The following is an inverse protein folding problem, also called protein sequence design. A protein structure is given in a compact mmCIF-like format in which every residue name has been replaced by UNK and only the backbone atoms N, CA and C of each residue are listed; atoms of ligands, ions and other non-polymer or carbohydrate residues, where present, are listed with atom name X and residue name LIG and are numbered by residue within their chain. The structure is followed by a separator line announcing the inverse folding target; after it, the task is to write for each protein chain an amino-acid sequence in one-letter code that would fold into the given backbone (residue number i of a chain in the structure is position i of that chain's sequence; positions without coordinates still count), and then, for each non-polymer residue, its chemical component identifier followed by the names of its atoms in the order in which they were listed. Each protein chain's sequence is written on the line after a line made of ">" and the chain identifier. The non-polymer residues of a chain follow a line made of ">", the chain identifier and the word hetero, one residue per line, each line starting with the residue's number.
data_IF_126937400477
#
_entry.id   IF_126937400477
#
_cell.length_a   1.000
_cell.length_b   1.000
_cell.length_c   1.000
_cell.angle_alpha   90.00
_cell.angle_beta   90.00
_cell.angle_gamma   90.00
#
_symmetry.space_group_name_H-M   'P 1'
#
loop_
_entity.id
_entity.type
_entity.pdbx_description
1 polymer ?
#
# COMPACT_ATOMS: atom_id res chain seq x y z
N UNK A 1 -7.75 -17.21 28.27
CA UNK A 1 -7.36 -16.76 28.81
C UNK A 1 -6.40 -16.41 29.41
N UNK A 2 -5.72 -14.89 29.28
CA UNK A 2 -6.33 -13.80 29.02
C UNK A 2 -5.78 -12.70 28.25
N UNK A 3 -6.13 -11.74 27.59
CA UNK A 3 -6.03 -10.19 26.87
C UNK A 3 -6.12 -9.13 27.91
N UNK A 4 -5.15 -8.56 28.23
CA UNK A 4 -5.49 -7.26 28.35
C UNK A 4 -4.74 -6.18 27.92
N UNK A 5 -6.21 -5.75 27.10
CA UNK A 5 -6.19 -4.60 25.93
C UNK A 5 -5.90 -3.37 27.32
N UNK A 6 -5.37 -2.39 26.89
CA UNK A 6 -5.60 -0.86 27.10
C UNK A 6 -4.78 -0.43 28.28
N UNK A 7 -3.92 1.38 27.77
CA UNK A 7 -4.46 2.04 27.82
C UNK A 7 -4.13 3.13 26.41
N UNK A 8 -5.40 3.22 25.83
CA UNK A 8 -5.83 4.90 25.00
C UNK A 8 -5.00 5.58 25.82
N UNK A 9 -4.62 6.36 24.56
CA UNK A 9 -4.76 8.53 24.80
C UNK A 9 -4.22 8.41 23.26
N UNK A 10 -5.01 8.61 22.48
CA UNK A 10 -4.98 9.76 21.63
C UNK A 10 -5.77 10.64 21.94
N UNK A 11 -5.00 12.11 22.42
CA UNK A 11 -5.44 13.41 22.05
C UNK A 11 -4.46 13.56 21.04
N UNK A 12 -5.12 14.35 19.97
CA UNK A 12 -4.44 15.57 18.98
C UNK A 12 -5.16 16.82 19.82
N UNK A 13 -4.02 17.53 19.78
CA UNK A 13 -4.29 19.02 19.48
C UNK A 13 -3.09 20.21 18.74
N UNK A 14 -3.39 20.28 17.56
CA UNK A 14 -2.85 20.99 16.96
C UNK A 14 -3.13 22.28 17.63
N UNK A 15 -2.22 22.92 17.56
CA UNK A 15 -1.83 24.79 18.12
C UNK A 15 -0.84 25.32 17.69
N UNK A 16 -0.89 25.98 16.49
CA UNK A 16 0.13 27.06 16.04
C UNK A 16 -0.39 28.23 16.71
N UNK A 17 0.52 28.79 17.48
CA UNK A 17 0.85 29.90 17.39
C UNK A 17 2.17 30.79 18.32
N UNK A 18 3.05 31.52 17.69
CA UNK A 18 4.37 31.77 18.27
C UNK A 18 3.88 33.12 19.54
N UNK A 19 5.29 33.37 20.07
CA UNK A 19 5.12 34.54 21.00
C UNK A 19 6.64 34.46 21.28
N UNK A 20 7.40 35.45 21.30
CA UNK A 20 8.82 35.47 21.83
C UNK A 20 9.15 35.89 22.78
N UNK A 21 10.49 35.72 23.23
CA UNK A 21 10.97 36.31 24.58
C UNK A 21 11.11 35.66 25.92
N UNK A 22 12.09 34.81 26.25
CA UNK A 22 12.44 35.28 27.42
C UNK A 22 14.77 35.58 27.43
N UNK A 23 14.93 36.57 27.54
CA UNK A 23 16.64 36.74 27.90
C UNK A 23 16.87 36.03 29.63
N UNK A 24 17.75 35.34 29.09
CA UNK A 24 19.05 34.93 30.29
C UNK A 24 20.94 34.93 29.90
N UNK A 25 20.81 36.40 30.70
CA UNK A 25 22.36 36.73 30.93
C UNK A 25 22.89 35.55 31.80
N UNK A 26 24.09 34.70 31.01
CA UNK A 26 24.93 34.22 32.12
C UNK A 26 26.18 34.71 31.34
N UNK A 27 27.19 35.58 32.36
CA UNK A 27 28.52 36.04 32.01
C UNK A 27 29.59 34.60 32.43
N UNK A 28 30.85 34.14 32.05
CA UNK A 28 31.60 33.24 32.49
C UNK A 28 32.45 33.03 31.51
N UNK A 29 33.66 33.45 30.86
CA UNK A 29 34.87 33.03 30.34
C UNK A 29 35.10 31.35 30.58
N UNK A 30 35.95 30.94 29.96
CA UNK A 30 36.76 29.71 29.76
C UNK A 30 37.11 29.13 28.66
N UNK A 31 38.02 29.40 27.80
CA UNK A 31 39.15 28.98 27.26
C UNK A 31 38.67 27.25 27.07
N UNK A 32 38.51 26.72 25.60
CA UNK A 32 39.52 25.64 24.90
C UNK A 32 38.45 23.90 25.22
N UNK A 33 37.63 24.02 24.56
CA UNK A 33 37.30 22.76 24.38
C UNK A 33 36.40 22.56 23.09
N UNK A 34 36.58 22.44 22.17
CA UNK A 34 36.58 22.83 20.75
C UNK A 34 36.98 20.97 20.34
N UNK A 35 36.53 19.92 20.61
CA UNK A 35 36.65 18.81 20.02
C UNK A 35 35.62 17.76 20.43
N UNK A 36 35.01 17.80 21.60
CA UNK A 36 34.04 17.02 22.10
C UNK A 36 32.69 17.07 21.48
N UNK A 37 32.72 17.96 20.42
CA UNK A 37 31.22 18.24 20.59
C UNK A 37 30.66 17.95 19.14
N UNK A 38 32.30 17.42 18.33
CA UNK A 38 31.56 16.74 16.89
C UNK A 38 31.63 15.35 16.88
N UNK A 39 31.86 14.47 18.28
CA UNK A 39 31.54 13.12 18.43
C UNK A 39 29.88 13.26 19.02
N UNK A 40 29.78 14.15 20.23
CA UNK A 40 27.54 14.23 19.99
C UNK A 40 27.23 14.53 19.24
N UNK A 41 27.51 15.35 17.97
CA UNK A 41 26.69 15.66 16.97
C UNK A 41 26.90 14.64 16.09
N UNK A 42 27.46 13.99 15.72
CA UNK A 42 27.79 12.82 14.94
C UNK A 42 26.79 11.46 15.48
N UNK A 43 26.98 11.45 16.59
CA UNK A 43 26.33 10.30 17.11
C UNK A 43 24.24 11.04 16.94
N UNK A 44 24.29 12.01 17.41
CA UNK A 44 22.92 12.61 17.35
C UNK A 44 22.44 12.40 15.88
N UNK A 45 22.93 12.68 15.19
CA UNK A 45 22.68 13.22 13.38
C UNK A 45 22.50 11.01 13.00
N UNK A 46 23.47 10.17 13.80
CA UNK A 46 22.92 9.04 12.87
C UNK A 46 21.87 8.01 14.10
N UNK A 47 21.41 8.77 15.69
CA UNK A 47 20.41 8.38 15.96
C UNK A 47 19.26 8.95 15.42
N UNK A 48 19.08 10.38 14.57
CA UNK A 48 17.86 11.15 14.01
C UNK A 48 17.68 10.33 12.80
N UNK A 49 18.54 9.83 11.44
CA UNK A 49 19.14 9.27 10.29
C UNK A 49 18.21 7.78 10.65
N UNK A 50 18.54 6.96 11.71
CA UNK A 50 17.63 5.88 11.94
C UNK A 50 16.61 5.89 12.54
N UNK A 51 15.89 6.83 13.02
CA UNK A 51 14.44 7.45 13.53
C UNK A 51 13.77 7.52 12.29
N UNK A 52 14.40 8.42 11.26
CA UNK A 52 13.67 8.68 10.16
C UNK A 52 13.74 7.83 8.91
N UNK A 53 14.59 6.79 9.68
CA UNK A 53 14.46 5.47 8.46
C UNK A 53 13.89 4.62 8.93
N UNK A 54 12.58 4.29 10.26
CA UNK A 54 12.02 3.76 10.78
C UNK A 54 10.89 4.58 10.55
N UNK A 55 10.71 5.29 10.71
CA UNK A 55 9.49 6.36 9.94
C UNK A 55 9.38 6.14 8.66
N UNK A 56 10.34 6.47 7.79
CA UNK A 56 9.94 5.85 6.77
C UNK A 56 9.46 4.21 6.18
N UNK A 57 9.82 3.38 6.84
CA UNK A 57 9.94 2.09 6.70
C UNK A 57 8.32 1.97 7.51
N UNK A 58 7.75 2.55 8.31
CA UNK A 58 6.42 2.30 9.05
C UNK A 58 5.67 2.77 7.58
N UNK A 59 5.86 4.15 7.22
CA UNK A 59 4.94 4.75 5.85
C UNK A 59 4.87 3.47 4.90
N UNK A 60 6.18 2.74 4.39
CA UNK A 60 6.21 2.07 3.37
C UNK A 60 5.07 0.87 3.41
N UNK A 61 5.53 0.28 4.76
CA UNK A 61 4.88 -0.77 5.75
C UNK A 61 2.97 -0.60 5.04
N UNK A 62 2.80 0.62 5.68
CA UNK A 62 1.34 0.85 5.42
C UNK A 62 0.88 1.12 4.58
N UNK A 63 1.59 1.89 3.20
CA UNK A 63 1.43 1.90 1.95
C UNK A 63 1.23 0.50 1.39
N UNK A 64 2.09 -0.30 1.42
CA UNK A 64 1.68 -1.66 1.21
C UNK A 64 0.54 -2.50 1.69
N UNK A 65 0.08 -2.59 3.11
CA UNK A 65 -1.01 -2.61 3.33
C UNK A 65 -2.35 -2.11 2.71
N UNK A 66 -1.90 -0.95 2.27
CA UNK A 66 -3.41 -0.42 1.71
C UNK A 66 -3.01 -0.78 -0.12
N UNK A 67 -2.21 -0.81 -0.43
CA UNK A 67 -2.32 -1.64 -1.68
C UNK A 67 -2.56 -3.12 -2.02
N UNK A 68 -2.15 -3.83 -0.95
CA UNK A 68 -2.70 -4.99 -0.77
C UNK A 68 -3.94 -5.09 -0.85
N UNK A 69 -5.01 -4.37 0.23
CA UNK A 69 -6.08 -4.50 0.84
C UNK A 69 -6.47 -3.72 -0.32
N UNK A 70 -6.14 -3.06 -1.51
CA UNK A 70 -7.22 -2.59 -2.47
C UNK A 70 -6.81 -3.91 -3.88
N UNK A 71 -6.24 -4.20 -3.95
CA UNK A 71 -5.36 -5.39 -4.69
C UNK A 71 -6.65 -6.76 -4.11
N UNK A 72 -6.78 -7.30 -2.98
CA UNK A 72 -7.83 -8.10 -2.35
C UNK A 72 -9.47 -8.02 -2.54
N UNK A 73 -9.75 -6.50 -2.52
CA UNK A 73 -10.68 -5.67 -3.12
C UNK A 73 -11.09 -6.09 -4.66
N UNK A 74 -10.14 -6.20 -5.59
CA UNK A 74 -10.07 -6.26 -6.56
C UNK A 74 -10.44 -7.74 -6.84
N UNK A 75 -9.63 -8.58 -6.03
CA UNK A 75 -9.90 -10.00 -6.57
C UNK A 75 -11.16 -10.39 -5.79
N UNK A 76 -11.83 -9.89 -4.89
CA UNK A 76 -13.13 -10.53 -4.80
C UNK A 76 -14.22 -9.65 -5.85
N UNK A 77 -13.64 -8.74 -6.97
CA UNK A 77 -14.74 -8.04 -8.03
C UNK A 77 -14.60 -9.13 -9.15
N UNK A 78 -13.48 -9.68 -9.67
CA UNK A 78 -12.74 -10.63 -10.70
C UNK A 78 -13.29 -11.80 -10.69
N UNK A 79 -13.89 -12.55 -11.89
CA UNK A 79 -14.23 -13.82 -12.05
C UNK A 79 -12.92 -14.78 -11.38
N UNK A 80 -13.40 -15.76 -10.85
CA UNK A 80 -12.48 -16.69 -10.48
C UNK A 80 -13.43 -18.16 -9.89
N UNK A 81 -12.89 -19.23 -10.00
CA UNK A 81 -13.16 -21.36 -9.73
C UNK A 81 -13.94 -20.55 -8.42
N UNK A 82 -13.41 -19.87 -7.72
CA UNK A 82 -13.86 -20.01 -5.91
C UNK A 82 -13.09 -18.68 -5.32
N UNK A 83 -14.29 -18.26 -4.31
CA UNK A 83 -13.45 -16.91 -3.45
C UNK A 83 -11.94 -17.35 -2.53
N UNK A 84 -12.07 -18.59 -2.47
CA UNK A 84 -10.49 -18.85 -1.94
C UNK A 84 -9.91 -19.20 -3.10
N UNK A 85 -9.56 -19.03 -4.11
CA UNK A 85 -8.26 -19.22 -5.36
C UNK A 85 -7.81 -18.21 -4.77
N UNK A 86 -6.31 -18.56 -4.74
CA UNK A 86 -5.52 -17.79 -5.13
C UNK A 86 -4.95 -17.11 -6.10
N UNK A 87 -5.22 -16.02 -6.71
CA UNK A 87 -4.54 -15.32 -7.42
C UNK A 87 -3.20 -14.83 -7.97
N UNK A 88 -2.00 -14.64 -8.68
CA UNK A 88 -1.12 -13.91 -8.80
C UNK A 88 -1.54 -12.55 -9.07
N UNK A 89 -0.76 -11.30 -8.29
CA UNK A 89 -0.99 -10.15 -8.62
C UNK A 89 -1.41 -9.54 -10.40
N UNK A 90 -0.75 -10.35 -11.05
CA UNK A 90 -0.87 -10.03 -12.80
C UNK A 90 -2.07 -10.87 -13.03
N UNK A 91 -2.62 -12.24 -12.70
CA UNK A 91 -3.55 -12.49 -13.19
C UNK A 91 -5.27 -11.53 -12.78
N UNK A 92 -5.19 -11.30 -11.65
CA UNK A 92 -6.52 -10.37 -11.27
C UNK A 92 -6.54 -9.18 -12.27
N UNK A 93 -4.66 -8.60 -12.66
CA UNK A 93 -4.69 -7.14 -13.47
C UNK A 93 -5.44 -8.10 -14.59
N UNK A 94 -4.87 -8.96 -15.07
CA UNK A 94 -5.41 -9.51 -16.34
C UNK A 94 -7.27 -9.82 -16.51
N UNK A 95 -7.63 -10.33 -15.89
CA UNK A 95 -8.94 -10.79 -15.48
C UNK A 95 -9.71 -9.63 -15.54
N UNK A 96 -8.90 -8.63 -14.22
CA UNK A 96 -9.99 -7.11 -14.37
C UNK A 96 -10.71 -6.53 -15.88
N UNK A 97 -8.82 -6.20 -16.21
CA UNK A 97 -9.40 -5.73 -18.00
C UNK A 97 -10.35 -6.63 -18.80
N UNK A 98 -9.93 -7.93 -18.87
CA UNK A 98 -10.59 -9.02 -19.80
C UNK A 98 -12.04 -8.54 -19.42
N UNK A 99 -12.37 -8.61 -18.27
CA UNK A 99 -13.80 -8.91 -17.75
C UNK A 99 -14.54 -7.45 -18.04
N UNK A 100 -13.86 -6.27 -17.70
CA UNK A 100 -14.34 -4.67 -17.95
C UNK A 100 -14.54 -4.40 -19.87
N UNK A 101 -13.82 -5.34 -20.59
CA UNK A 101 -14.54 -5.22 -21.70
C UNK A 101 -15.43 -6.67 -22.41
N UNK A 102 -15.26 -7.57 -21.58
CA UNK A 102 -16.69 -7.92 -21.27
C UNK A 102 -17.94 -7.98 -21.36
N UNK A 103 -17.83 -7.38 -20.29
CA UNK A 103 -19.18 -6.53 -19.40
C UNK A 103 -19.91 -5.50 -20.73
N UNK A 104 -18.65 -4.74 -21.09
CA UNK A 104 -18.46 -3.52 -21.93
C UNK A 104 -19.41 -3.94 -23.36
N UNK A 105 -18.92 -5.58 -23.97
CA UNK A 105 -19.55 -5.71 -25.13
C UNK A 105 -20.80 -6.68 -24.69
N UNK A 106 -20.50 -6.62 -23.40
CA UNK A 106 -22.02 -7.44 -23.48
C UNK A 106 -23.16 -6.69 -22.88
N UNK A 107 -22.87 -5.02 -22.50
CA UNK A 107 -23.83 -4.02 -22.54
C UNK A 107 -24.19 -3.34 -23.87
N UNK A 108 -23.25 -3.65 -24.84
CA UNK A 108 -23.97 -3.39 -26.43
C UNK A 108 -24.54 -4.53 -27.00
N UNK A 109 -24.45 -5.41 -26.91
CA UNK A 109 -25.50 -6.68 -26.97
C UNK A 109 -26.64 -6.55 -26.60
N UNK A 110 -27.26 -6.01 -25.20
CA UNK A 110 -28.46 -5.67 -24.54
C UNK A 110 -29.36 -4.46 -25.75
N UNK A 111 -28.35 -3.86 -26.11
CA UNK A 111 -29.15 -2.12 -26.87
C UNK A 111 -28.70 -2.75 -28.23
N UNK A 112 -28.40 -3.68 -28.83
CA UNK A 112 -28.16 -4.19 -30.73
C UNK A 112 -27.40 -5.43 -30.71
N UNK A 113 -28.41 -6.27 -31.30
CA UNK A 113 -27.40 -7.77 -31.23
C UNK A 113 -27.11 -7.41 -32.95
N UNK A 114 -25.72 -7.72 -32.65
CA UNK A 114 -25.16 -7.97 -33.49
C UNK A 114 -23.76 -8.72 -33.54
N UNK A 115 -23.79 -9.95 -34.80
CA UNK A 115 -22.96 -10.99 -34.23
C UNK A 115 -21.46 -10.71 -34.08
N UNK A 116 -20.85 -9.19 -34.23
CA UNK A 116 -19.78 -8.71 -34.00
C UNK A 116 -19.29 -8.79 -32.37
N UNK A 117 -20.42 -8.18 -32.19
CA UNK A 117 -19.93 -7.52 -30.38
C UNK A 117 -20.45 -9.00 -29.79
N UNK A 118 -21.11 -10.00 -30.00
CA UNK A 118 -20.96 -12.03 -29.67
C UNK A 118 -20.08 -12.14 -29.59
N UNK A 119 -18.89 -12.03 -30.84
CA UNK A 119 -17.89 -12.68 -31.29
C UNK A 119 -16.56 -12.00 -30.11
N UNK A 120 -17.58 -10.78 -29.55
CA UNK A 120 -15.79 -10.14 -29.19
C UNK A 120 -15.94 -10.10 -27.75
N UNK A 121 -17.61 -10.71 -27.31
CA UNK A 121 -17.75 -11.07 -25.92
C UNK A 121 -16.86 -12.48 -25.43
N UNK A 122 -17.26 -13.12 -26.56
CA UNK A 122 -16.41 -14.38 -26.21
C UNK A 122 -15.01 -14.54 -26.64
N UNK A 123 -14.05 -13.55 -27.18
CA UNK A 123 -12.88 -13.47 -27.29
C UNK A 123 -12.29 -13.31 -25.86
N UNK A 124 -13.03 -12.51 -24.75
CA UNK A 124 -12.68 -11.88 -23.35
C UNK A 124 -13.11 -12.87 -22.87
N UNK A 125 -14.14 -13.64 -22.81
CA UNK A 125 -14.35 -14.91 -21.61
C UNK A 125 -12.96 -16.01 -22.28
N UNK A 126 -13.09 -16.14 -23.00
CA UNK A 126 -12.18 -16.87 -23.59
C UNK A 126 -10.35 -16.24 -23.12
N UNK A 127 -10.17 -15.21 -23.05
CA UNK A 127 -8.93 -14.88 -22.99
C UNK A 127 -8.76 -14.31 -20.69
N UNK A 128 -9.97 -14.16 -20.49
CA UNK A 128 -10.46 -14.99 -19.03
C UNK A 128 -10.10 -16.31 -18.50
N UNK A 129 -10.66 -17.44 -18.94
CA UNK A 129 -10.60 -18.55 -19.10
C UNK A 129 -9.28 -19.12 -19.50
N UNK A 130 -8.41 -18.47 -19.99
CA UNK A 130 -6.71 -18.85 -19.94
C UNK A 130 -6.16 -18.26 -19.01
N UNK A 131 -6.42 -17.32 -18.41
CA UNK A 131 -5.82 -16.59 -17.94
C UNK A 131 -6.06 -17.02 -15.99
N UNK A 132 -7.33 -18.02 -15.83
CA UNK A 132 -7.41 -18.80 -14.63
C UNK A 132 -7.22 -19.80 -14.38
N UNK A 133 -6.56 -20.55 -16.17
CA UNK A 133 -6.31 -22.09 -16.21
C UNK A 133 -4.51 -21.55 -15.86
N UNK A 134 -3.99 -20.95 -16.60
CA UNK A 134 -2.46 -20.38 -16.19
C UNK A 134 -2.01 -20.29 -15.35
N UNK A 135 -3.18 -19.66 -13.97
CA UNK A 135 -2.44 -19.41 -12.75
C UNK A 135 -2.65 -20.84 -11.39
N UNK A 136 -3.12 -21.75 -12.36
CA UNK A 136 -3.39 -23.08 -11.27
C UNK A 136 -1.84 -23.49 -11.92
N UNK A 137 -0.85 -23.78 -12.30
CA UNK A 137 -0.03 -24.38 -12.78
C UNK A 137 0.86 -23.88 -12.49
N UNK A 138 1.59 -22.62 -11.67
CA UNK A 138 2.37 -21.70 -11.08
C UNK A 138 2.69 -22.70 -9.75
N UNK A 139 1.94 -23.15 -9.26
CA UNK A 139 2.35 -24.09 -8.01
C UNK A 139 2.52 -25.58 -7.94
N UNK A 140 2.76 -25.97 -9.15
CA UNK A 140 3.36 -27.59 -9.02
C UNK A 140 4.14 -27.39 -9.53
N UNK A 141 5.58 -26.38 -9.28
CA UNK A 141 7.02 -26.46 -9.62
C UNK A 141 7.61 -26.13 -8.32
N UNK A 142 7.37 -27.41 -6.82
CA UNK A 142 8.54 -27.36 -5.86
C UNK A 142 7.81 -28.95 -5.63
#
# INVERSE_FOLDING_TARGET
>A
MDIPLEDSNTSEESNTEGVATKRSKNTGSQSGKKKRDKSKRAVSWRHSSRSRRLIANARERSRIHIMSEAFDCLRRAVPCYSHDQKLSKLAILRLATSYISALAHLNHLYESESDSSLKLFADCVDECTRALQTEGRTKRKE
#
